data_IF_794972143182
#
_entry.id   IF_794972143182
#
_cell.length_a   1.000
_cell.length_b   1.000
_cell.length_c   1.000
_cell.angle_alpha   90.00
_cell.angle_beta   90.00
_cell.angle_gamma   90.00
#
_symmetry.space_group_name_H-M   'P 1'
#
loop_
_entity.id
_entity.type
_entity.pdbx_description
1 polymer ?
#
# COMPACT_ATOMS: atom_id res chain seq x y z
N UNK A 1 43.99 -10.25 4.35
CA UNK A 1 42.49 -10.74 4.59
C UNK A 1 42.29 -12.14 3.84
N UNK A 2 41.94 -13.36 3.92
CA UNK A 2 42.26 -14.35 2.97
C UNK A 2 40.88 -14.43 2.41
N UNK A 3 41.01 -15.27 0.86
CA UNK A 3 39.45 -15.11 0.47
C UNK A 3 38.67 -15.82 0.90
N UNK A 4 39.26 -16.86 2.52
CA UNK A 4 37.67 -17.93 2.72
C UNK A 4 37.14 -16.65 4.14
N UNK A 5 37.79 -15.65 4.56
CA UNK A 5 36.68 -15.01 5.30
C UNK A 5 35.87 -13.60 4.04
N UNK A 6 36.91 -13.27 3.16
CA UNK A 6 35.95 -12.39 2.34
C UNK A 6 34.67 -13.33 2.05
N UNK A 7 34.50 -14.89 1.55
CA UNK A 7 33.87 -15.73 0.81
C UNK A 7 32.68 -15.83 2.43
N UNK A 8 32.79 -15.89 3.42
CA UNK A 8 32.54 -16.09 5.02
C UNK A 8 31.36 -14.19 5.53
N UNK A 9 31.92 -13.30 5.12
CA UNK A 9 31.21 -11.97 4.96
C UNK A 9 30.46 -11.91 4.08
N UNK A 10 30.43 -12.33 2.96
CA UNK A 10 29.82 -12.55 1.70
C UNK A 10 28.86 -13.07 2.33
N UNK A 11 28.96 -14.50 2.41
CA UNK A 11 27.58 -15.55 3.24
C UNK A 11 26.65 -14.92 4.61
N UNK A 12 27.48 -14.26 5.00
CA UNK A 12 26.54 -13.91 6.19
C UNK A 12 25.76 -12.25 5.85
N UNK A 13 25.88 -11.55 4.39
CA UNK A 13 25.29 -10.55 4.19
C UNK A 13 24.17 -11.12 3.02
N UNK A 14 24.41 -12.34 2.22
CA UNK A 14 23.69 -12.53 1.52
C UNK A 14 21.67 -12.89 1.86
N UNK A 15 22.28 -13.45 3.41
CA UNK A 15 20.93 -13.67 3.92
C UNK A 15 19.47 -12.32 4.25
N UNK A 16 20.60 -11.31 4.76
CA UNK A 16 19.36 -9.84 4.85
C UNK A 16 19.49 -9.76 3.80
N UNK A 17 20.22 -9.13 3.12
CA UNK A 17 19.71 -9.08 1.73
C UNK A 17 18.49 -9.37 0.70
N UNK A 18 18.43 -10.99 1.02
CA UNK A 18 17.30 -11.34 0.04
C UNK A 18 16.42 -11.02 1.10
N UNK A 19 16.40 -11.14 2.36
CA UNK A 19 14.88 -10.93 3.85
C UNK A 19 14.35 -9.12 3.36
N UNK A 20 15.16 -8.64 3.34
CA UNK A 20 14.98 -7.24 2.24
C UNK A 20 14.68 -7.26 1.20
N UNK A 21 15.01 -7.54 -0.03
CA UNK A 21 14.11 -7.69 -1.17
C UNK A 21 13.43 -8.23 -1.07
N UNK A 22 12.74 -9.39 -0.13
CA UNK A 22 11.42 -10.10 -0.19
C UNK A 22 10.38 -9.09 0.54
N UNK A 23 10.88 -8.23 1.90
CA UNK A 23 10.12 -7.64 2.51
C UNK A 23 9.59 -6.67 1.45
N UNK A 24 10.39 -5.91 0.25
CA UNK A 24 10.31 -4.86 -0.66
C UNK A 24 9.19 -5.24 -1.87
N UNK A 25 9.38 -6.60 -2.17
CA UNK A 25 8.54 -7.31 -3.04
C UNK A 25 7.25 -7.24 -2.16
N UNK A 26 7.37 -7.88 -0.94
CA UNK A 26 5.56 -7.92 -0.76
C UNK A 26 5.44 -6.26 -0.21
N UNK A 27 5.83 -5.56 -0.02
CA UNK A 27 4.95 -3.86 -0.05
C UNK A 27 4.42 -3.39 -1.03
N UNK A 28 5.52 -4.29 -2.21
CA UNK A 28 5.33 -3.94 -3.86
C UNK A 28 3.92 -4.21 -4.24
N UNK A 29 3.80 -5.30 -3.60
CA UNK A 29 2.02 -6.21 -3.79
C UNK A 29 1.24 -5.34 -3.03
N UNK A 30 0.92 -4.94 -1.78
CA UNK A 30 0.30 -4.31 -1.16
C UNK A 30 0.14 -3.29 -2.22
N UNK A 31 1.33 -2.35 -2.70
CA UNK A 31 0.64 -1.21 -3.03
C UNK A 31 0.04 -1.00 -4.61
N UNK A 32 0.48 -2.34 -5.13
CA UNK A 32 -0.61 -2.95 -6.46
C UNK A 32 -2.03 -2.85 -6.28
N UNK A 33 -2.13 -3.74 -4.99
CA UNK A 33 -3.94 -4.37 -4.34
C UNK A 33 -4.33 -3.34 -3.83
N UNK A 34 -3.52 -1.60 -3.62
CA UNK A 34 -4.17 -0.26 -3.15
C UNK A 34 -4.80 0.19 -4.53
N UNK A 35 -3.80 0.48 -5.56
CA UNK A 35 -4.26 0.98 -6.85
C UNK A 35 -5.27 0.37 -7.44
N UNK A 36 -5.35 -1.21 -7.36
CA UNK A 36 -6.31 -1.89 -7.99
C UNK A 36 -7.67 -1.71 -7.46
N UNK A 37 -7.91 -1.73 -6.25
CA UNK A 37 -8.86 -1.06 -5.59
C UNK A 37 -9.20 0.26 -5.55
N UNK A 38 -8.13 1.01 -5.95
CA UNK A 38 -8.67 2.79 -5.85
C UNK A 38 -9.43 2.80 -7.54
N UNK A 39 -8.99 1.91 -8.42
CA UNK A 39 -9.20 1.93 -9.81
C UNK A 39 -10.85 1.76 -9.82
N UNK A 40 -10.82 0.47 -9.13
CA UNK A 40 -12.53 0.11 -9.03
C UNK A 40 -13.14 0.67 -8.80
N UNK A 41 -12.74 1.15 -7.02
CA UNK A 41 -13.90 2.08 -6.39
C UNK A 41 -14.23 3.19 -7.67
N UNK A 42 -13.35 4.43 -7.98
CA UNK A 42 -13.74 5.69 -8.68
C UNK A 42 -14.13 5.18 -9.88
N UNK A 43 -13.81 4.03 -10.48
CA UNK A 43 -14.34 3.73 -11.59
C UNK A 43 -15.78 2.98 -11.48
N UNK A 44 -16.21 2.56 -10.15
CA UNK A 44 -18.05 2.44 -9.76
C UNK A 44 -18.63 3.82 -9.46
N UNK A 45 -17.36 4.50 -8.50
CA UNK A 45 -18.41 5.74 -8.63
C UNK A 45 -18.87 6.79 -9.28
N UNK A 46 -17.67 6.87 -11.07
CA UNK A 46 -17.32 7.82 -12.19
C UNK A 46 -18.80 6.64 -12.89
N UNK A 47 -18.64 5.45 -13.01
CA UNK A 47 -19.97 4.43 -13.90
C UNK A 47 -21.65 4.80 -13.20
N UNK A 48 -21.33 4.53 -12.04
CA UNK A 48 -22.74 4.96 -11.39
C UNK A 48 -23.35 5.97 -11.11
N UNK A 49 -22.65 7.01 -11.71
CA UNK A 49 -22.68 8.54 -10.97
C UNK A 49 -23.52 8.83 -12.56
N UNK A 50 -22.75 8.19 -14.11
CA UNK A 50 -22.94 8.14 -15.08
C UNK A 50 -24.17 7.92 -15.55
N UNK A 51 -24.57 6.66 -15.14
CA UNK A 51 -25.57 5.27 -15.36
C UNK A 51 -27.03 6.28 -14.88
N UNK A 52 -26.69 7.01 -13.57
CA UNK A 52 -27.61 7.69 -12.90
C UNK A 52 -28.30 8.77 -13.21
N UNK A 53 -26.81 9.89 -14.09
CA UNK A 53 -27.15 11.05 -14.78
C UNK A 53 -28.11 10.52 -15.73
N UNK A 54 -27.93 9.53 -16.32
CA UNK A 54 -28.54 9.17 -18.15
C UNK A 54 -29.94 8.93 -17.81
N UNK A 55 -30.40 8.58 -16.39
CA UNK A 55 -31.70 7.85 -16.02
C UNK A 55 -32.87 9.33 -15.99
N UNK A 56 -32.59 10.40 -15.86
CA UNK A 56 -32.77 12.13 -15.10
C UNK A 56 -33.80 12.12 -17.00
N UNK A 57 -34.68 12.38 -16.83
CA UNK A 57 -35.67 12.48 -17.47
C UNK A 57 -36.48 14.05 -17.03
N UNK A 58 -36.81 14.32 -15.59
CA UNK A 58 -37.37 15.29 -15.12
C UNK A 58 -36.33 16.24 -14.22
N UNK A 59 -37.37 16.85 -13.94
CA UNK A 59 -36.87 18.17 -12.82
C UNK A 59 -36.62 18.33 -11.13
N UNK A 60 -38.04 16.80 -11.04
CA UNK A 60 -37.60 16.35 -9.57
C UNK A 60 -36.40 15.34 -9.65
N UNK A 61 -36.04 14.40 -10.66
CA UNK A 61 -35.09 13.72 -10.95
C UNK A 61 -33.74 14.28 -11.15
N UNK A 62 -33.50 15.51 -11.36
CA UNK A 62 -31.93 16.24 -11.65
C UNK A 62 -32.17 17.35 -10.55
N UNK A 63 -33.76 17.63 -9.82
CA UNK A 63 -33.14 17.62 -7.85
C UNK A 63 -32.31 16.81 -7.12
N UNK A 64 -33.14 15.64 -7.06
CA UNK A 64 -32.66 14.62 -6.72
C UNK A 64 -31.04 13.88 -6.59
N UNK A 65 -30.41 14.28 -8.03
CA UNK A 65 -29.35 14.15 -8.87
C UNK A 65 -28.05 14.90 -7.75
N UNK A 66 -28.81 16.29 -7.99
CA UNK A 66 -27.76 17.05 -7.19
C UNK A 66 -27.77 16.97 -5.57
N UNK A 67 -29.03 16.49 -4.91
CA UNK A 67 -28.61 16.52 -3.48
C UNK A 67 -28.09 14.91 -3.43
N UNK A 68 -27.71 14.39 -4.49
CA UNK A 68 -26.72 13.55 -4.27
C UNK A 68 -25.28 13.05 -3.82
N UNK A 69 -25.14 14.29 -5.23
CA UNK A 69 -23.39 14.76 -5.46
C UNK A 69 -22.74 15.21 -4.27
N UNK A 70 -23.50 15.71 -2.93
CA UNK A 70 -22.34 16.09 -2.13
C UNK A 70 -22.53 14.37 -1.09
N UNK A 71 -23.28 13.25 -1.20
CA UNK A 71 -23.16 12.09 -0.55
C UNK A 71 -21.74 11.32 -1.74
N UNK A 72 -21.86 11.82 -2.82
CA UNK A 72 -20.65 11.00 -3.83
C UNK A 72 -19.32 11.79 -3.32
N UNK A 73 -19.29 13.07 -3.30
CA UNK A 73 -18.38 13.70 -2.69
C UNK A 73 -17.48 13.33 -1.38
N UNK A 74 -18.56 13.26 -0.77
CA UNK A 74 -17.86 12.48 0.44
C UNK A 74 -17.76 11.15 0.77
N UNK A 75 -17.95 9.92 0.04
CA UNK A 75 -17.46 9.10 -0.65
C UNK A 75 -16.24 9.19 -0.98
N UNK A 76 -15.94 9.62 -1.86
CA UNK A 76 -14.55 10.18 -2.48
C UNK A 76 -13.84 10.64 -1.42
N UNK A 77 -14.28 11.69 -0.96
CA UNK A 77 -12.65 11.80 0.68
C UNK A 77 -12.64 10.59 1.17
N UNK A 78 -13.23 10.37 1.50
CA UNK A 78 -13.72 8.61 2.80
C UNK A 78 -12.80 7.72 2.32
N UNK A 79 -13.17 7.82 0.93
CA UNK A 79 -12.09 6.86 0.56
C UNK A 79 -10.48 7.32 0.58
N UNK A 80 -10.21 8.41 -0.11
CA UNK A 80 -8.86 8.76 0.46
C UNK A 80 -8.35 9.22 1.28
N UNK A 81 -9.06 9.12 2.27
CA UNK A 81 -8.89 9.16 3.59
C UNK A 81 -8.30 7.58 4.13
N UNK A 82 -9.11 6.90 3.67
CA UNK A 82 -8.72 5.31 4.01
C UNK A 82 -7.61 4.70 3.28
N UNK A 83 -7.40 5.19 2.34
CA UNK A 83 -6.27 5.07 1.40
C UNK A 83 -4.92 5.51 2.13
N UNK A 84 -4.93 6.47 2.63
CA UNK A 84 -3.19 7.43 2.96
C UNK A 84 -3.54 6.76 4.44
N UNK A 85 -4.30 6.20 5.43
CA UNK A 85 -4.56 5.45 6.46
C UNK A 85 -3.55 3.98 6.18
N UNK A 86 -3.87 3.16 5.15
CA UNK A 86 -3.60 2.24 4.96
C UNK A 86 -2.01 2.30 4.61
N UNK A 87 -2.05 3.10 3.72
CA UNK A 87 -0.35 3.85 3.19
C UNK A 87 0.42 4.19 4.93
N UNK A 88 0.16 4.54 5.63
CA UNK A 88 0.22 5.37 6.30
C UNK A 88 0.98 4.05 7.23
N UNK A 89 0.20 2.99 7.87
CA UNK A 89 0.27 1.56 8.28
C UNK A 89 1.54 0.86 7.88
N UNK A 90 1.73 0.84 6.37
CA UNK A 90 2.68 0.21 5.72
C UNK A 90 3.87 0.82 5.68
N UNK A 91 4.03 2.07 5.43
CA UNK A 91 4.78 2.53 6.26
C UNK A 91 5.73 2.55 7.46
N UNK A 92 4.88 2.38 8.58
CA UNK A 92 5.17 2.43 9.90
C UNK A 92 5.52 0.80 10.42
N UNK A 93 5.05 -0.51 9.38
CA UNK A 93 5.23 -1.82 9.40
C UNK A 93 6.59 -1.41 8.96
N UNK A 94 6.62 -1.44 7.50
CA UNK A 94 8.22 -1.84 6.73
C UNK A 94 9.22 -0.99 7.58
N UNK A 95 9.48 0.30 8.35
CA UNK A 95 10.03 0.48 9.42
C UNK A 95 11.07 -0.49 10.16
N UNK A 96 9.89 -0.89 10.66
CA UNK A 96 9.48 -1.81 11.98
C UNK A 96 10.23 -3.11 11.70
N UNK A 97 10.26 -3.62 10.06
CA UNK A 97 10.26 -5.14 9.62
C UNK A 97 11.55 -4.57 9.17
N UNK A 98 12.23 -3.70 8.88
CA UNK A 98 13.54 -2.86 8.56
C UNK A 98 14.11 -3.42 9.48
N UNK A 99 13.93 -2.49 10.61
CA UNK A 99 14.72 -2.31 12.20
C UNK A 99 14.82 -3.89 13.01
N UNK A 100 13.57 -4.68 13.00
CA UNK A 100 13.86 -5.91 12.95
C UNK A 100 14.50 -6.79 12.44
N UNK A 101 15.34 -6.70 11.09
CA UNK A 101 15.73 -7.31 10.26
C UNK A 101 17.42 -6.80 10.60
N UNK A 102 17.55 -5.72 10.28
CA UNK A 102 19.09 -4.92 11.04
C UNK A 102 19.50 -5.44 12.76
N UNK A 103 17.96 -5.68 13.64
CA UNK A 103 18.53 -5.90 14.64
C UNK A 103 18.23 -7.38 15.19
N UNK A 104 17.92 -8.28 13.94
CA UNK A 104 18.23 -9.85 14.32
C UNK A 104 19.56 -10.31 14.00
N UNK A 105 20.22 -9.42 12.61
CA UNK A 105 21.46 -9.60 12.41
C UNK A 105 22.63 -9.15 13.06
N UNK A 106 22.27 -8.06 13.74
CA UNK A 106 23.10 -7.76 14.76
C UNK A 106 23.50 -8.64 15.76
N UNK A 107 22.41 -8.99 16.46
CA UNK A 107 22.64 -10.10 17.29
C UNK A 107 22.79 -11.46 17.39
N UNK A 108 22.90 -11.61 15.70
CA UNK A 108 23.72 -13.12 15.13
C UNK A 108 24.45 -13.00 15.52
N UNK A 109 25.53 -11.72 14.77
CA UNK A 109 26.87 -11.36 14.51
C UNK A 109 27.02 -11.80 15.61
N UNK A 110 26.99 -10.96 16.89
CA UNK A 110 27.66 -10.60 18.26
C UNK A 110 27.18 -11.63 19.16
N UNK A 111 26.80 -12.76 18.71
CA UNK A 111 26.69 -14.28 19.39
C UNK A 111 28.09 -15.29 18.10
N UNK A 112 28.16 -14.86 17.64
CA UNK A 112 29.73 -15.55 16.52
C UNK A 112 31.14 -15.25 17.17
N UNK A 113 31.39 -14.29 17.81
CA UNK A 113 32.36 -13.88 18.30
C UNK A 113 32.49 -14.06 19.35
#
# INVERSE_FOLDING_TARGET
>A
MSTATFAAQAKDLAGPAKALNELALNKVDLLVDLQVQAVRRYASLVLDNWMYALTITDFDEARAFMEKQAAVAREAIDSMVADAQILSEMGQEYAEEVQSLITDNVAKVAKLN
#
